data_IF_003300920399
#
_entry.id   IF_003300920399
#
_cell.length_a   1.000
_cell.length_b   1.000
_cell.length_c   1.000
_cell.angle_alpha   90.00
_cell.angle_beta   90.00
_cell.angle_gamma   90.00
#
_symmetry.space_group_name_H-M   'P 1'
#
loop_
_entity.id
_entity.type
_entity.pdbx_description
1 polymer ?
#
# COMPACT_ATOMS: atom_id res chain seq x y z
N UNK A 1 33.70 -0.83 -23.13
CA UNK A 1 33.34 -1.80 -21.35
C UNK A 1 31.88 -1.25 -20.96
N UNK A 2 30.72 -1.48 -21.57
CA UNK A 2 29.65 -1.06 -21.31
C UNK A 2 28.80 -1.80 -20.85
N UNK A 3 29.03 -3.25 -20.90
CA UNK A 3 28.13 -4.35 -20.09
C UNK A 3 27.88 -4.85 -19.26
N UNK A 4 28.95 -3.90 -18.24
CA UNK A 4 29.16 -4.60 -17.00
C UNK A 4 27.76 -3.34 -15.67
N UNK A 5 27.99 -2.25 -16.25
CA UNK A 5 26.85 -1.45 -15.77
C UNK A 5 25.70 -2.09 -16.24
N UNK A 6 25.17 -2.63 -17.41
CA UNK A 6 23.35 -2.79 -17.65
C UNK A 6 23.35 -4.37 -16.72
N UNK A 7 24.23 -5.03 -16.69
CA UNK A 7 23.99 -6.02 -15.79
C UNK A 7 23.98 -5.51 -13.84
N UNK A 8 24.03 -4.57 -13.77
CA UNK A 8 23.97 -4.09 -12.02
C UNK A 8 22.61 -3.11 -11.88
N UNK A 9 22.50 -2.46 -13.68
CA UNK A 9 21.27 -2.09 -13.34
C UNK A 9 19.99 -2.62 -13.08
N UNK A 10 20.10 -3.78 -14.11
CA UNK A 10 18.96 -4.78 -14.18
C UNK A 10 18.98 -5.92 -12.77
N UNK A 11 19.94 -6.46 -12.22
CA UNK A 11 19.82 -6.59 -10.40
C UNK A 11 19.10 -6.33 -9.74
N UNK A 12 19.68 -4.26 -10.11
CA UNK A 12 18.97 -3.59 -8.98
C UNK A 12 17.63 -3.84 -9.22
N UNK A 13 16.94 -3.75 -10.26
CA UNK A 13 15.82 -2.81 -10.48
C UNK A 13 14.75 -4.82 -10.16
N UNK A 14 15.21 -5.64 -10.76
CA UNK A 14 14.86 -6.84 -10.41
C UNK A 14 14.48 -7.20 -9.04
N UNK A 15 15.57 -6.91 -7.66
CA UNK A 15 15.44 -6.73 -6.43
C UNK A 15 14.46 -5.43 -5.78
N UNK A 16 14.50 -4.62 -6.15
CA UNK A 16 13.94 -3.64 -6.36
C UNK A 16 11.87 -3.89 -6.35
N UNK A 17 11.83 -4.52 -7.86
CA UNK A 17 10.67 -5.38 -7.97
C UNK A 17 10.27 -6.60 -6.73
N UNK A 18 11.12 -6.89 -6.18
CA UNK A 18 10.88 -8.29 -5.48
C UNK A 18 10.16 -7.66 -3.70
N UNK A 19 11.00 -6.85 -3.49
CA UNK A 19 10.80 -6.40 -2.88
C UNK A 19 9.23 -5.25 -2.27
N UNK A 20 9.16 -4.68 -3.72
CA UNK A 20 7.63 -4.08 -3.51
C UNK A 20 6.65 -5.23 -3.58
N UNK A 21 7.03 -6.09 -4.44
CA UNK A 21 6.26 -7.32 -4.86
C UNK A 21 5.85 -7.40 -3.03
N UNK A 22 6.70 -7.95 -2.42
CA UNK A 22 6.52 -8.56 -1.32
C UNK A 22 5.64 -7.70 0.07
N UNK A 23 6.32 -6.48 -0.24
CA UNK A 23 5.69 -5.72 0.41
C UNK A 23 3.71 -5.12 0.31
N UNK A 24 3.56 -5.33 -1.02
CA UNK A 24 2.15 -4.73 -1.57
C UNK A 24 1.45 -6.35 -1.15
N UNK A 25 1.69 -7.42 -1.22
CA UNK A 25 1.98 -8.67 -0.66
C UNK A 25 1.00 -8.50 1.13
N UNK A 26 2.07 -8.24 1.86
CA UNK A 26 1.67 -8.29 3.25
C UNK A 26 0.74 -7.22 3.19
N UNK A 27 0.83 -5.55 2.54
CA UNK A 27 -0.28 -4.88 2.93
C UNK A 27 -1.62 -5.19 2.15
N UNK A 28 -1.80 -5.81 1.29
CA UNK A 28 -3.27 -6.80 1.26
C UNK A 28 -3.48 -7.39 2.29
N UNK A 29 -2.54 -8.19 2.70
CA UNK A 29 -3.16 -9.21 3.72
C UNK A 29 -3.59 -8.48 5.58
N UNK A 30 -2.33 -6.99 5.51
CA UNK A 30 -2.93 -6.09 6.31
C UNK A 30 -4.00 -5.72 6.09
N UNK A 31 -4.33 -4.81 5.73
CA UNK A 31 -5.67 -4.30 5.11
C UNK A 31 -6.73 -5.21 5.46
N UNK A 32 -7.00 -6.45 5.02
CA UNK A 32 -7.70 -7.43 4.89
C UNK A 32 -8.08 -7.87 6.51
N UNK A 33 -6.92 -8.04 7.30
CA UNK A 33 -6.83 -8.14 8.63
C UNK A 33 -7.69 -7.20 9.17
N UNK A 34 -7.05 -5.87 9.07
CA UNK A 34 -7.14 -4.81 10.08
C UNK A 34 -8.68 -4.66 10.07
N UNK A 35 -9.30 -4.69 8.67
CA UNK A 35 -10.84 -5.04 8.79
C UNK A 35 -11.56 -5.07 9.93
N UNK A 36 -11.27 -6.28 10.42
CA UNK A 36 -12.11 -7.24 11.25
C UNK A 36 -11.88 -6.70 12.64
N UNK A 37 -10.47 -6.23 13.02
CA UNK A 37 -9.65 -5.80 13.97
C UNK A 37 -9.68 -4.46 14.53
N UNK A 38 -9.39 -3.60 13.23
CA UNK A 38 -9.29 -2.02 13.77
C UNK A 38 -10.60 -1.41 13.26
N UNK A 39 -10.90 -0.54 14.33
CA UNK A 39 -12.09 0.37 14.36
C UNK A 39 -12.22 1.49 13.27
N UNK A 40 -11.12 2.21 13.45
CA UNK A 40 -10.82 2.97 11.94
C UNK A 40 -10.66 2.78 10.99
N UNK A 41 -9.91 1.42 10.56
CA UNK A 41 -10.23 1.03 9.43
C UNK A 41 -11.54 0.21 8.93
N UNK A 42 -12.30 -0.13 9.31
CA UNK A 42 -13.78 -0.72 9.72
C UNK A 42 -14.08 0.42 9.50
N UNK A 43 -14.32 1.96 9.82
CA UNK A 43 -15.33 2.86 9.31
C UNK A 43 -15.03 3.72 8.18
N UNK A 44 -13.83 3.21 7.76
CA UNK A 44 -13.25 4.19 6.65
C UNK A 44 -14.30 3.16 5.49
N UNK A 45 -13.72 2.02 5.51
CA UNK A 45 -14.60 1.12 4.87
C UNK A 45 -15.66 0.40 4.53
N UNK A 46 -16.62 1.10 5.59
CA UNK A 46 -18.15 0.76 5.86
C UNK A 46 -18.84 2.32 4.99
N UNK A 47 -17.99 3.21 4.50
CA UNK A 47 -18.28 4.37 3.64
C UNK A 47 -18.55 3.67 1.62
N UNK A 48 -17.79 2.32 2.01
CA UNK A 48 -17.60 2.00 0.36
C UNK A 48 -18.58 1.43 -0.14
N UNK A 49 -18.98 1.50 -1.37
CA UNK A 49 -20.28 0.67 -1.73
C UNK A 49 -19.95 -1.01 -2.40
N UNK A 50 -20.60 -1.68 -2.35
CA UNK A 50 -20.60 -3.07 -2.44
C UNK A 50 -19.87 -3.20 -4.35
N UNK A 51 -18.65 -3.63 -4.04
CA UNK A 51 -17.75 -3.72 -5.45
C UNK A 51 -17.19 -3.28 -5.69
N UNK A 52 -16.62 -1.95 -4.39
CA UNK A 52 -15.56 -0.77 -4.73
C UNK A 52 -14.38 -1.74 -4.73
N UNK A 53 -13.54 -1.34 -5.71
CA UNK A 53 -11.99 -1.48 -6.02
C UNK A 53 -10.99 -0.35 -5.74
N UNK A 54 -10.10 -0.84 -5.33
CA UNK A 54 -8.84 -0.02 -4.68
C UNK A 54 -7.84 -0.74 -5.05
N UNK A 55 -6.79 0.35 -5.99
CA UNK A 55 -5.50 -0.36 -6.46
C UNK A 55 -4.27 0.39 -5.86
N UNK A 56 -3.28 -0.38 -6.32
CA UNK A 56 -1.46 0.39 -6.04
C UNK A 56 -1.18 -0.67 -7.27
N UNK A 57 -0.64 0.34 -8.46
CA UNK A 57 -0.19 -0.63 -9.45
C UNK A 57 0.97 0.26 -9.59
N UNK A 58 2.00 -0.59 -9.59
CA UNK A 58 3.09 -0.45 -10.09
C UNK A 58 3.56 -0.25 -12.26
N UNK A 59 4.20 0.59 -12.81
CA UNK A 59 4.52 0.27 -13.81
C UNK A 59 5.60 -0.91 -14.04
N UNK A 60 4.65 -1.79 -15.04
CA UNK A 60 5.23 -3.37 -15.44
C UNK A 60 6.05 -4.27 -14.09
N UNK A 61 4.81 -4.57 -12.96
CA UNK A 61 5.37 -4.80 -11.72
C UNK A 61 4.10 -5.36 -11.32
N UNK A 62 4.61 -5.87 -9.98
CA UNK A 62 3.57 -6.30 -9.12
C UNK A 62 2.51 -5.18 -9.07
N UNK A 63 1.05 -5.42 -8.71
CA UNK A 63 -0.13 -4.67 -8.49
C UNK A 63 -1.14 -5.03 -7.08
N UNK A 64 -1.55 -4.46 -6.48
CA UNK A 64 -2.52 -4.86 -5.17
C UNK A 64 -3.50 -4.42 -5.68
N UNK A 65 -4.46 -5.31 -6.55
CA UNK A 65 -6.52 -4.65 -6.17
C UNK A 65 -7.18 -5.54 -4.90
N UNK A 66 -7.67 -4.62 -4.64
CA UNK A 66 -8.63 -5.51 -3.24
C UNK A 66 -10.41 -4.84 -4.12
N UNK A 67 -11.16 -5.54 -3.90
CA UNK A 67 -12.54 -5.43 -4.14
C UNK A 67 -13.45 -4.99 -2.52
N UNK A 68 -14.30 -4.08 -2.17
CA UNK A 68 -14.85 -4.51 -1.07
C UNK A 68 -16.54 -5.01 -0.98
N UNK A 69 -16.61 -5.94 -0.14
CA UNK A 69 -17.71 -6.65 0.03
C UNK A 69 -18.43 -7.05 1.57
N UNK A 70 -20.06 -6.62 1.04
CA UNK A 70 -20.61 -6.15 2.90
C UNK A 70 -20.46 -7.36 3.44
N UNK A 71 -20.38 -8.88 2.98
CA UNK A 71 -20.48 -10.03 3.34
C UNK A 71 -18.86 -10.21 3.93
N UNK A 72 -17.89 -10.20 2.96
CA UNK A 72 -16.59 -10.74 3.37
C UNK A 72 -15.81 -9.83 3.29
N UNK A 73 -15.28 -8.80 3.65
CA UNK A 73 -15.35 -7.43 3.63
C UNK A 73 -14.00 -7.27 2.06
N UNK A 74 -12.61 -6.79 2.52
CA UNK A 74 -11.89 -6.76 1.26
C UNK A 74 -11.25 -8.46 0.58
N UNK A 75 -11.41 -8.53 -0.77
CA UNK A 75 -11.11 -9.95 -1.06
C UNK A 75 -10.22 -9.56 -2.20
N UNK A 76 -9.25 -10.27 -2.62
CA UNK A 76 -8.25 -9.97 -3.75
C UNK A 76 -9.25 -9.70 -5.20
N UNK A 77 -9.16 -8.53 -5.54
CA UNK A 77 -9.63 -8.40 -6.76
C UNK A 77 -8.89 -8.87 -8.69
N UNK A 78 -10.07 -9.18 -9.12
CA UNK A 78 -9.32 -9.70 -10.81
C UNK A 78 -8.20 -8.84 -11.41
N UNK A 79 -7.32 -9.03 -12.20
CA UNK A 79 -6.51 -8.00 -12.82
C UNK A 79 -7.00 -7.24 -13.79
N UNK A 80 -8.53 -7.81 -14.13
CA UNK A 80 -8.87 -6.80 -15.32
C UNK A 80 -10.32 -6.05 -14.59
N UNK A 81 -10.30 -6.03 -13.36
CA UNK A 81 -11.68 -5.07 -12.63
C UNK A 81 -11.19 -3.75 -12.42
N UNK A 82 -11.52 -2.79 -13.21
CA UNK A 82 -11.53 -1.13 -13.06
C UNK A 82 -11.55 -0.58 -11.62
N UNK A 83 -10.23 -0.14 -10.74
CA UNK A 83 -10.33 0.46 -9.83
C UNK A 83 -11.20 1.62 -9.59
N UNK A 84 -11.90 1.80 -8.55
CA UNK A 84 -13.01 3.60 -8.48
C UNK A 84 -11.76 4.55 -8.04
N UNK A 85 -10.55 3.78 -7.01
CA UNK A 85 -9.48 4.09 -6.75
C UNK A 85 -7.99 3.40 -6.84
N UNK A 86 -7.68 4.40 -7.69
CA UNK A 86 -6.14 3.92 -8.21
C UNK A 86 -4.96 4.69 -7.54
N UNK A 87 -3.85 4.08 -7.20
CA UNK A 87 -2.75 5.22 -6.52
C UNK A 87 -1.24 4.53 -8.02
N UNK A 88 -1.32 5.14 -8.51
CA UNK A 88 0.03 4.37 -9.97
C UNK A 88 1.42 4.99 -9.89
N UNK A 89 2.30 4.66 -9.39
CA UNK A 89 3.31 4.95 -9.35
C UNK A 89 3.49 5.03 -10.80
N UNK A 90 4.82 5.74 -10.73
CA UNK A 90 5.21 6.29 -12.20
C UNK A 90 6.73 5.85 -12.31
N UNK A 91 7.52 4.85 -11.13
CA UNK A 91 8.42 4.28 -11.65
C UNK A 91 8.79 2.88 -10.21
N UNK A 92 9.05 2.16 -10.45
CA UNK A 92 9.17 0.79 -9.59
C UNK A 92 10.40 1.58 -8.87
N UNK A 93 11.19 2.47 -8.77
CA UNK A 93 12.45 3.09 -8.18
C UNK A 93 11.43 3.59 -7.16
N UNK A 94 10.29 4.67 -7.17
CA UNK A 94 9.59 5.67 -6.57
C UNK A 94 8.47 4.93 -5.72
N UNK A 95 8.04 3.83 -6.06
CA UNK A 95 7.29 2.80 -5.38
C UNK A 95 8.01 2.17 -4.69
N UNK A 96 9.34 1.55 -4.50
CA UNK A 96 10.74 0.93 -3.56
C UNK A 96 11.17 2.25 -2.62
N UNK A 97 11.29 3.30 -2.80
CA UNK A 97 11.16 4.58 -1.96
C UNK A 97 10.01 4.49 -0.83
N UNK A 98 8.81 4.81 -1.29
CA UNK A 98 7.88 4.43 -0.47
C UNK A 98 7.70 3.59 0.34
N UNK A 99 7.99 2.07 -0.14
CA UNK A 99 7.49 0.91 0.62
C UNK A 99 9.11 0.26 1.54
N UNK A 100 10.12 1.02 1.23
CA UNK A 100 11.09 1.08 2.14
C UNK A 100 11.36 2.26 3.11
N UNK A 101 10.34 3.14 2.92
CA UNK A 101 10.30 4.03 4.17
C UNK A 101 11.45 5.10 3.54
N UNK A 102 11.78 5.52 2.64
CA UNK A 102 13.12 6.35 2.23
C UNK A 102 12.01 7.70 1.99
N UNK A 103 11.31 7.68 1.69
CA UNK A 103 10.52 8.59 0.96
C UNK A 103 8.84 8.41 2.03
N UNK A 104 8.47 9.41 2.49
CA UNK A 104 7.15 9.24 3.23
C UNK A 104 5.99 9.89 2.16
N UNK A 105 4.84 9.20 2.38
CA UNK A 105 3.72 9.72 1.04
C UNK A 105 3.41 10.99 0.87
N UNK A 106 3.49 12.13 2.18
CA UNK A 106 3.60 13.13 1.38
C UNK A 106 4.63 13.65 0.50
N UNK A 107 6.15 13.19 0.97
CA UNK A 107 6.99 13.95 0.17
C UNK A 107 6.75 13.43 -1.91
N UNK A 108 6.47 12.11 -1.11
CA UNK A 108 6.18 11.28 -2.83
C UNK A 108 5.04 12.56 -3.57
N UNK A 109 4.14 12.78 -2.58
CA UNK A 109 2.81 13.03 -3.46
C UNK A 109 3.61 14.59 -3.66
N UNK A 110 3.98 15.63 -3.15
CA UNK A 110 4.68 16.94 -3.34
C UNK A 110 5.84 16.80 -4.33
N UNK A 111 6.11 15.75 -4.77
CA UNK A 111 7.53 15.47 -5.60
C UNK A 111 7.06 14.29 -6.93
N UNK A 112 5.56 14.59 -6.91
CA UNK A 112 4.40 13.66 -8.48
C UNK A 112 5.14 12.48 -8.88
N UNK A 113 5.74 11.71 -7.43
CA UNK A 113 6.48 9.90 -8.03
C UNK A 113 5.02 9.53 -8.13
N UNK A 114 3.59 9.80 -7.67
CA UNK A 114 2.09 8.89 -8.32
C UNK A 114 1.55 9.71 -8.79
N UNK A 115 0.58 9.19 -9.10
CA UNK A 115 -0.92 9.51 -9.85
C UNK A 115 -1.97 9.41 -9.00
N UNK A 116 -2.64 10.00 -8.39
CA UNK A 116 -4.01 9.57 -7.81
C UNK A 116 -4.91 9.38 -8.61
N UNK A 117 -6.02 8.44 -8.96
CA UNK A 117 -6.99 8.14 -9.59
C UNK A 117 -8.38 8.01 -8.91
N UNK A 118 -9.50 8.85 -9.07
CA UNK A 118 -10.88 8.45 -8.06
C UNK A 118 -10.85 9.65 -7.05
N UNK A 119 -12.62 10.06 -6.82
CA UNK A 119 -12.77 10.79 -6.03
C UNK A 119 -12.20 11.16 -4.88
N UNK A 120 -11.85 12.11 -4.63
CA UNK A 120 -10.81 12.55 -3.34
C UNK A 120 -10.91 12.37 -2.58
N UNK A 121 -11.74 12.39 -1.95
CA UNK A 121 -12.47 11.50 -0.47
C UNK A 121 -12.23 10.09 -0.14
N UNK A 122 -12.66 9.14 -1.22
CA UNK A 122 -12.12 7.71 -1.00
C UNK A 122 -11.06 7.83 -1.38
N UNK A 123 -9.96 8.44 -1.87
CA UNK A 123 -8.81 8.29 -2.34
C UNK A 123 -7.90 8.39 -0.96
N UNK A 124 -8.68 9.32 0.10
CA UNK A 124 -7.95 9.94 1.11
C UNK A 124 -7.86 8.77 2.24
N UNK A 125 -9.85 8.16 1.84
CA UNK A 125 -9.65 6.97 2.93
C UNK A 125 -8.85 5.75 3.20
N UNK A 126 -8.37 5.39 1.43
CA UNK A 126 -7.90 4.64 1.45
C UNK A 126 -6.58 4.94 1.90
N UNK A 127 -5.79 6.20 1.28
CA UNK A 127 -4.48 6.47 1.73
C UNK A 127 -4.18 6.16 3.56
N UNK A 128 -5.75 6.46 4.44
CA UNK A 128 -5.43 6.46 5.51
C UNK A 128 -5.71 4.69 6.65
N UNK A 129 -6.14 4.07 5.43
CA UNK A 129 -6.61 2.83 5.47
C UNK A 129 -4.78 2.15 5.71
N UNK A 130 -4.36 2.65 4.58
CA UNK A 130 -2.77 2.27 4.05
C UNK A 130 -2.07 3.03 5.23
N UNK A 131 -1.99 3.49 5.44
CA UNK A 131 -1.00 4.08 6.63
C UNK A 131 -1.25 3.68 8.18
N UNK A 132 -2.06 3.28 8.32
CA UNK A 132 -3.11 2.30 9.69
C UNK A 132 -2.16 1.11 9.68
N UNK A 133 -2.37 0.24 8.58
CA UNK A 133 -1.99 -0.82 8.14
C UNK A 133 -0.06 -1.17 8.11
N UNK A 134 0.40 0.25 7.39
CA UNK A 134 2.09 0.47 7.59
C UNK A 134 2.13 0.85 8.80
N UNK A 135 1.67 1.21 9.63
CA UNK A 135 1.41 1.16 11.21
C UNK A 135 2.17 -0.11 12.06
N UNK A 136 1.10 -0.69 11.55
CA UNK A 136 1.25 -2.67 12.18
C UNK A 136 1.55 -3.57 11.47
N UNK A 137 2.38 -3.27 10.64
CA UNK A 137 3.57 -3.84 9.43
C UNK A 137 5.03 -3.44 10.18
N UNK A 138 5.21 -2.23 9.85
CA UNK A 138 6.82 -1.97 10.47
C UNK A 138 6.59 -2.06 11.71
N UNK A 139 7.78 -2.00 12.25
CA UNK A 139 8.40 -1.80 13.66
C UNK A 139 8.21 -0.44 13.57
N UNK A 140 7.50 -0.01 15.15
CA UNK A 140 7.39 1.04 15.57
C UNK A 140 8.76 2.65 15.05
N UNK A 141 10.10 1.58 14.96
CA UNK A 141 11.42 2.45 15.07
C UNK A 141 11.09 2.73 13.05
N UNK A 142 10.85 2.37 12.47
CA UNK A 142 10.53 2.34 10.78
C UNK A 142 9.26 2.70 10.85
N UNK A 143 8.16 3.02 11.38
CA UNK A 143 6.90 3.49 11.38
C UNK A 143 7.05 5.01 11.48
N UNK A 144 7.90 5.71 12.63
CA UNK A 144 8.22 6.87 12.70
C UNK A 144 9.34 7.30 11.99
N UNK A 145 9.90 6.61 10.83
CA UNK A 145 10.59 7.54 9.88
C UNK A 145 9.78 7.78 8.48
N UNK A 146 8.61 6.59 8.24
CA UNK A 146 8.07 6.60 7.36
C UNK A 146 6.92 7.58 7.26
N UNK A 147 5.86 7.59 8.78
CA UNK A 147 4.95 8.04 9.02
C UNK A 147 5.56 9.23 9.75
N UNK A 148 4.18 10.86 9.26
CA UNK A 148 4.53 11.83 10.67
C UNK A 148 3.97 11.50 11.66
N UNK A 149 2.68 10.50 11.61
CA UNK A 149 2.17 10.29 12.86
C UNK A 149 1.92 8.71 13.32
N UNK A 150 2.73 7.64 14.23
CA UNK A 150 2.24 6.52 13.87
C UNK A 150 0.93 6.65 14.66
N UNK A 151 0.07 5.90 13.69
CA UNK A 151 -1.66 5.75 14.63
C UNK A 151 -1.22 4.56 15.83
N UNK A 152 -1.92 4.53 16.97
CA UNK A 152 -1.80 3.70 17.54
C UNK A 152 -2.40 2.08 17.59
N UNK A 153 -1.76 1.27 17.85
CA UNK A 153 -2.64 -0.06 17.63
C UNK A 153 -3.85 -0.30 18.62
N UNK A 154 -5.09 -0.61 18.04
CA UNK A 154 -5.83 -0.81 18.67
C UNK A 154 -6.26 -2.21 19.14
N UNK A 155 -5.60 -2.64 18.57
CA UNK A 155 -5.42 -4.90 18.94
C UNK A 155 -3.97 -4.58 19.92
N UNK A 156 -4.46 -5.56 20.76
CA UNK A 156 -3.30 -5.33 22.03
C UNK A 156 -2.67 -6.57 21.69
N UNK A 157 -1.60 -6.56 21.45
CA UNK A 157 -0.05 -7.57 21.34
C UNK A 157 -0.42 -8.85 21.71
N UNK A 158 -1.00 -9.99 21.09
CA UNK A 158 -1.08 -11.33 20.96
C UNK A 158 -0.08 -11.71 22.21
N UNK A 159 0.02 -11.60 23.84
CA UNK A 159 1.28 -12.28 24.27
C UNK A 159 1.00 -14.11 24.22
N UNK A 160 1.78 -14.09 23.02
CA UNK A 160 2.17 -15.39 22.73
C UNK A 160 3.36 -16.00 24.43
N UNK A 161 2.59 -16.49 25.19
CA UNK A 161 3.29 -17.72 26.03
C UNK A 161 3.65 -19.05 25.55
#
# INVERSE_FOLDING_TARGET
MPMKKERTYHVGMVCQRAVCSLVLTCLSRALRGLEHCDSRVRSEMARWPEGFCVALELPGGPSLRLQHTRKGGLIPAAKTATPDVAIRFKSVRDAFYLCTGRLGVAGAYAQHRFVLRGNVSSVMGFVRCINIAEGYLFPRFWARRILKEVPPHEVPAIRVY
#
